data_IF_903200785811
#
_entry.id   IF_903200785811
#
_cell.length_a   1.000
_cell.length_b   1.000
_cell.length_c   1.000
_cell.angle_alpha   90.00
_cell.angle_beta   90.00
_cell.angle_gamma   90.00
#
_symmetry.space_group_name_H-M   'P 1'
#
loop_
_entity.id
_entity.type
_entity.pdbx_description
1 polymer ?
#
# COMPACT_ATOMS: atom_id res chain seq x y z
N UNK A 1 6.59 15.84 -10.68
CA UNK A 1 6.29 16.84 -9.50
C UNK A 1 5.79 15.97 -8.00
N UNK A 2 6.63 15.71 -6.99
CA UNK A 2 6.14 15.11 -5.76
C UNK A 2 4.73 14.99 -5.16
N UNK A 3 4.01 14.26 -5.11
CA UNK A 3 3.11 14.24 -4.69
C UNK A 3 2.80 14.92 -3.11
N UNK A 4 2.13 15.88 -2.82
CA UNK A 4 2.18 16.65 -2.10
C UNK A 4 1.59 16.30 -1.16
N UNK A 5 2.48 15.00 -0.57
CA UNK A 5 2.10 14.29 0.64
C UNK A 5 2.61 15.24 2.28
N UNK A 6 1.43 15.41 2.87
CA UNK A 6 1.81 15.71 4.64
C UNK A 6 1.82 15.31 5.55
N UNK A 7 3.29 14.56 6.42
CA UNK A 7 2.87 13.86 7.41
C UNK A 7 2.98 14.86 8.60
N UNK A 8 1.90 14.93 9.52
CA UNK A 8 1.69 15.09 11.06
C UNK A 8 2.20 14.17 11.82
N UNK A 9 2.91 14.39 12.51
CA UNK A 9 4.20 13.57 13.15
C UNK A 9 3.97 14.07 14.85
N UNK A 10 3.48 12.30 15.41
CA UNK A 10 3.15 12.69 16.93
C UNK A 10 5.03 13.06 17.27
N UNK A 11 4.93 13.46 19.08
CA UNK A 11 6.35 13.42 19.36
C UNK A 11 7.11 12.44 19.47
N UNK A 12 6.02 11.62 20.08
CA UNK A 12 6.08 9.67 20.33
C UNK A 12 4.93 9.03 19.84
N UNK A 13 5.64 8.25 19.35
CA UNK A 13 4.64 6.83 19.18
C UNK A 13 3.59 6.50 20.06
N UNK A 14 2.37 6.16 19.68
CA UNK A 14 1.46 5.58 21.10
C UNK A 14 0.94 4.64 20.30
N UNK A 15 0.76 3.53 20.78
CA UNK A 15 -0.03 2.22 21.39
C UNK A 15 -1.66 2.72 21.28
N UNK A 16 -2.23 2.46 20.67
CA UNK A 16 -3.42 2.47 20.96
C UNK A 16 -4.64 1.26 20.78
N UNK A 17 -4.95 0.93 22.44
CA UNK A 17 -5.61 -0.24 22.14
C UNK A 17 -7.28 0.39 22.21
N UNK A 18 -7.69 -1.07 21.86
CA UNK A 18 -9.01 -1.39 21.52
C UNK A 18 -9.66 0.18 22.52
N UNK A 19 -10.67 0.89 21.57
CA UNK A 19 -11.49 1.95 22.02
C UNK A 19 -10.13 3.23 22.59
N UNK A 20 -8.87 3.26 22.16
CA UNK A 20 -8.60 4.81 22.59
C UNK A 20 -8.56 5.31 21.91
N UNK A 21 -8.01 6.65 21.64
CA UNK A 21 -7.92 7.79 20.42
C UNK A 21 -6.85 8.32 20.81
N UNK A 22 -6.04 8.99 19.37
CA UNK A 22 -5.34 9.71 19.22
C UNK A 22 -5.84 11.34 18.35
N UNK A 23 -5.52 12.41 19.06
CA UNK A 23 -5.62 13.67 18.16
C UNK A 23 -4.63 14.08 17.56
N UNK A 24 -4.28 14.29 15.96
CA UNK A 24 -3.56 15.47 15.23
C UNK A 24 -4.13 16.86 15.28
N UNK A 25 -3.29 17.95 15.47
CA UNK A 25 -4.07 19.31 15.27
C UNK A 25 -2.88 19.68 14.03
N UNK A 26 -3.48 20.10 13.03
CA UNK A 26 -2.55 21.22 12.30
C UNK A 26 -3.10 21.56 11.12
N UNK A 27 -2.12 22.81 10.70
CA UNK A 27 -2.44 24.12 9.54
C UNK A 27 -2.57 23.26 8.36
N UNK A 28 -3.42 23.01 7.55
CA UNK A 28 -3.40 22.81 6.09
C UNK A 28 -4.68 23.81 5.55
N UNK A 29 -4.77 23.68 3.62
CA UNK A 29 -4.99 24.92 3.49
C UNK A 29 -6.28 23.93 2.69
N UNK A 30 -6.86 25.09 1.85
CA UNK A 30 -8.08 24.54 1.37
C UNK A 30 -8.07 23.66 0.41
N UNK A 31 -8.79 22.09 0.39
CA UNK A 31 -8.86 21.01 -0.65
C UNK A 31 -9.34 19.72 0.10
N UNK A 32 -9.22 18.93 -1.16
CA UNK A 32 -9.73 17.44 -0.43
C UNK A 32 -8.69 16.77 -0.42
N UNK A 33 -8.27 16.09 0.51
CA UNK A 33 -7.26 15.12 1.15
C UNK A 33 -7.15 13.94 1.07
N UNK A 34 -6.68 12.39 0.63
CA UNK A 34 -6.56 11.68 0.80
C UNK A 34 -6.10 11.06 1.94
N UNK A 35 -6.12 10.34 2.99
CA UNK A 35 -5.56 10.13 4.40
C UNK A 35 -5.45 8.94 4.92
N UNK A 36 -4.31 8.30 5.72
CA UNK A 36 -3.66 7.04 6.25
C UNK A 36 -3.04 7.54 7.54
N UNK A 37 -3.66 6.64 8.56
CA UNK A 37 -2.58 6.59 9.57
C UNK A 37 -1.05 5.67 9.13
N UNK A 38 0.11 6.37 9.86
CA UNK A 38 1.24 5.84 9.50
C UNK A 38 1.46 4.81 11.11
N UNK A 39 1.42 3.55 10.70
CA UNK A 39 1.03 2.71 11.50
C UNK A 39 2.09 1.22 11.80
N UNK A 40 2.08 0.58 12.91
CA UNK A 40 2.19 -0.86 12.86
C UNK A 40 1.38 -1.41 13.63
N UNK A 41 1.14 -2.72 13.37
CA UNK A 41 0.23 -3.76 14.11
C UNK A 41 1.10 -3.91 15.16
N UNK A 42 0.65 -4.42 16.50
CA UNK A 42 1.04 -4.94 17.55
C UNK A 42 1.10 -6.70 17.56
N UNK A 43 0.14 -7.00 17.40
CA UNK A 43 0.04 -8.44 17.13
C UNK A 43 0.26 -8.43 15.48
N UNK A 44 1.79 -9.67 15.56
CA UNK A 44 2.44 -10.54 14.48
C UNK A 44 1.44 -11.40 13.27
N UNK A 45 0.56 -11.53 14.16
CA UNK A 45 -0.52 -12.17 13.42
C UNK A 45 -1.93 -11.37 12.28
N UNK A 46 -1.79 -10.31 12.85
CA UNK A 46 -2.63 -9.46 12.25
C UNK A 46 -2.50 -8.94 11.16
N UNK A 47 -4.03 -9.22 9.77
CA UNK A 47 -3.46 -8.86 8.72
C UNK A 47 -4.15 -7.46 8.55
N UNK A 48 -4.40 -6.85 8.98
CA UNK A 48 -5.50 -5.28 9.20
C UNK A 48 -5.74 -5.10 10.38
N UNK A 49 -5.56 -3.55 10.42
CA UNK A 49 -6.43 -2.68 11.89
C UNK A 49 -7.47 -2.32 11.52
N UNK A 50 -8.33 -1.98 12.24
CA UNK A 50 -9.80 -1.20 12.59
C UNK A 50 -9.69 0.35 13.26
N UNK A 51 -10.05 0.97 12.57
CA UNK A 51 -10.10 2.51 13.14
C UNK A 51 -11.51 3.31 12.94
N UNK A 52 -11.57 4.61 13.53
CA UNK A 52 -12.65 5.33 13.17
C UNK A 52 -11.58 6.47 12.93
N UNK A 53 -11.98 7.29 12.31
CA UNK A 53 -11.82 8.52 11.71
C UNK A 53 -12.98 10.36 12.26
N UNK A 54 -12.46 10.80 13.04
CA UNK A 54 -13.34 11.79 13.06
C UNK A 54 -12.92 13.44 12.78
N UNK A 55 -13.06 14.61 11.94
CA UNK A 55 -12.86 15.54 12.06
C UNK A 55 -13.36 17.08 12.48
N UNK A 56 -12.92 17.96 12.69
CA UNK A 56 -13.22 19.18 14.20
C UNK A 56 -14.22 18.42 14.69
N UNK A 57 -14.06 17.47 15.61
CA UNK A 57 -15.05 16.89 16.05
C UNK A 57 -16.63 16.16 15.40
N UNK A 58 -16.47 15.99 13.79
CA UNK A 58 -17.42 15.79 13.29
C UNK A 58 -17.23 14.28 12.73
N UNK A 59 -18.55 13.47 12.21
CA UNK A 59 -17.72 11.98 11.40
C UNK A 59 -17.57 12.97 9.95
N UNK A 60 -16.70 12.45 9.30
CA UNK A 60 -16.55 13.50 7.88
C UNK A 60 -17.20 12.49 6.86
N UNK A 61 -17.80 11.51 6.90
CA UNK A 61 -18.62 10.73 5.98
C UNK A 61 -18.95 9.65 6.41
N UNK A 62 -19.99 8.98 5.76
CA UNK A 62 -20.31 7.95 5.77
C UNK A 62 -19.34 6.34 5.78
N UNK A 63 -19.22 5.69 7.12
CA UNK A 63 -18.52 4.62 7.49
C UNK A 63 -17.49 4.78 7.97
N UNK A 64 -17.03 6.51 8.50
CA UNK A 64 -15.83 6.44 8.67
C UNK A 64 -15.43 6.38 10.58
N UNK A 65 -16.43 5.57 10.75
CA UNK A 65 -16.60 4.90 11.74
C UNK A 65 -15.77 3.45 12.02
N UNK A 66 -15.83 2.72 10.61
CA UNK A 66 -15.05 1.79 10.66
C UNK A 66 -14.39 0.91 9.38
N UNK A 67 -13.07 1.87 9.93
CA UNK A 67 -12.05 2.02 8.56
C UNK A 67 -11.38 0.97 8.53
N UNK A 68 -10.61 0.07 7.46
CA UNK A 68 -9.42 -0.33 7.73
C UNK A 68 -8.36 0.09 7.03
N UNK A 69 -7.01 -0.60 7.87
CA UNK A 69 -5.72 -0.21 7.53
C UNK A 69 -5.51 -0.96 7.13
N UNK A 70 -4.54 -1.65 6.03
CA UNK A 70 -3.91 -3.27 5.36
C UNK A 70 -2.89 -3.73 6.31
N UNK A 71 -2.35 -4.20 6.40
CA UNK A 71 -0.93 -4.92 6.76
C UNK A 71 0.14 -4.79 5.66
N UNK A 72 0.84 -4.65 5.22
CA UNK A 72 1.95 -4.96 4.64
C UNK A 72 2.84 -5.75 4.96
N UNK A 73 3.16 -7.18 4.09
CA UNK A 73 4.01 -8.33 4.18
C UNK A 73 5.15 -8.20 3.21
N UNK A 74 6.16 -9.02 3.49
CA UNK A 74 7.26 -9.29 2.57
C UNK A 74 7.52 -10.67 3.11
N UNK A 75 8.45 -11.48 1.99
CA UNK A 75 9.12 -12.78 1.85
C UNK A 75 10.00 -12.75 3.20
N UNK A 76 9.85 -13.82 4.16
CA UNK A 76 10.52 -14.06 4.99
C UNK A 76 12.15 -15.11 4.48
N UNK A 77 12.87 -14.59 3.63
CA UNK A 77 13.66 -15.58 2.97
C UNK A 77 13.64 -15.75 1.27
N UNK A 78 14.21 -16.88 0.98
CA UNK A 78 13.99 -17.50 -0.73
C UNK A 78 12.95 -18.39 -0.58
N UNK A 79 12.70 -18.74 -2.16
CA UNK A 79 12.01 -20.20 -2.40
C UNK A 79 12.29 -21.22 -1.32
N UNK A 80 11.78 -22.36 -0.72
CA UNK A 80 12.94 -23.02 -0.48
C UNK A 80 12.38 -24.47 -1.59
N UNK A 81 13.24 -25.52 -1.22
CA UNK A 81 13.01 -27.31 -2.41
C UNK A 81 13.25 -27.98 -1.40
N UNK A 82 11.86 -28.88 -1.95
CA UNK A 82 11.41 -30.35 -1.48
C UNK A 82 12.51 -31.43 -1.94
N UNK A 83 12.53 -31.74 -1.26
CA UNK A 83 13.33 -33.08 -1.91
C UNK A 83 13.27 -33.96 -3.05
N UNK A 84 11.95 -33.52 -3.54
CA UNK A 84 11.83 -34.14 -5.15
C UNK A 84 12.59 -33.04 -5.78
N UNK A 85 12.74 -31.59 -5.87
CA UNK A 85 13.06 -30.79 -6.72
C UNK A 85 12.37 -29.15 -6.63
N UNK A 86 11.07 -29.78 -6.36
CA UNK A 86 10.19 -28.52 -6.03
C UNK A 86 10.49 -27.54 -5.31
N UNK A 87 9.87 -26.25 -5.83
CA UNK A 87 9.70 -24.98 -5.34
C UNK A 87 8.82 -24.79 -4.27
N UNK A 88 8.86 -24.62 -3.11
CA UNK A 88 8.18 -24.17 -1.99
C UNK A 88 7.86 -22.59 -1.90
N UNK A 89 6.86 -22.17 -1.83
CA UNK A 89 6.52 -20.34 -1.41
C UNK A 89 7.34 -19.98 -0.14
N UNK A 90 8.16 -19.01 -0.25
CA UNK A 90 8.42 -18.51 0.89
C UNK A 90 7.68 -18.15 2.37
N UNK A 91 7.69 -18.10 3.16
CA UNK A 91 6.85 -17.60 4.49
C UNK A 91 6.58 -16.19 4.05
N UNK A 92 6.00 -15.52 4.61
CA UNK A 92 5.30 -14.15 5.01
C UNK A 92 5.83 -13.97 5.94
N UNK A 93 6.25 -12.85 6.64
CA UNK A 93 5.78 -12.34 7.44
C UNK A 93 5.53 -9.93 7.49
N UNK A 94 4.86 -9.72 8.71
CA UNK A 94 5.07 -8.62 8.24
C UNK A 94 6.00 -7.73 8.28
N UNK A 95 6.17 -6.52 6.70
CA UNK A 95 7.03 -5.36 7.08
C UNK A 95 7.42 -4.84 8.82
N UNK A 96 8.57 -4.48 8.67
CA UNK A 96 9.21 -4.50 9.64
C UNK A 96 9.22 -2.26 10.30
N UNK A 97 8.60 -2.24 8.52
CA UNK A 97 8.79 -0.32 8.52
C UNK A 97 7.57 -0.20 8.85
N UNK A 98 7.35 1.35 9.65
CA UNK A 98 5.83 2.00 9.55
C UNK A 98 5.11 1.67 8.22
N UNK A 99 3.59 1.08 8.34
CA UNK A 99 3.21 1.48 6.78
C UNK A 99 2.04 1.85 7.11
N UNK A 100 1.91 3.02 5.55
CA UNK A 100 1.05 3.67 4.92
C UNK A 100 -0.15 2.42 4.66
N UNK A 101 -1.85 2.81 4.81
CA UNK A 101 -2.35 2.18 3.77
C UNK A 101 -4.16 3.35 3.85
N UNK A 102 -4.08 3.88 2.86
CA UNK A 102 -5.08 4.73 2.49
C UNK A 102 -6.28 4.28 2.58
N UNK A 103 -7.27 5.62 3.81
CA UNK A 103 -8.40 4.76 3.63
C UNK A 103 -9.27 4.99 2.18
N UNK A 104 -10.25 3.17 2.36
CA UNK A 104 -11.16 3.02 0.68
C UNK A 104 -12.22 2.00 1.39
N UNK A 105 -13.04 2.37 0.31
CA UNK A 105 -14.34 1.59 0.34
C UNK A 105 -13.98 0.05 0.20
N UNK A 106 -13.98 -0.81 0.92
CA UNK A 106 -14.16 -2.09 1.27
C UNK A 106 -14.97 -2.92 0.09
N UNK A 107 -15.91 -1.93 -0.27
CA UNK A 107 -16.96 -2.56 -1.16
C UNK A 107 -16.82 -2.68 -2.46
N UNK A 108 -16.05 -1.69 -2.66
CA UNK A 108 -15.41 -1.31 -4.06
C UNK A 108 -16.25 -0.99 -4.96
N UNK A 109 -17.11 -0.07 -4.40
CA UNK A 109 -18.29 0.10 -5.25
C UNK A 109 -17.90 1.83 -5.63
N UNK A 110 -17.11 2.91 -4.53
CA UNK A 110 -16.76 3.53 -5.03
C UNK A 110 -14.87 3.46 -5.28
N UNK A 111 -14.47 3.81 -6.78
CA UNK A 111 -13.52 3.39 -6.97
C UNK A 111 -11.96 4.34 -6.55
N UNK A 112 -12.49 5.60 -5.85
CA UNK A 112 -11.22 6.92 -5.28
C UNK A 112 -11.16 5.84 -3.90
N UNK A 113 -9.90 6.58 -2.94
CA UNK A 113 -10.08 6.54 -1.58
C UNK A 113 -10.73 7.36 -1.09
N UNK A 114 -11.04 7.54 0.31
CA UNK A 114 -12.09 8.40 0.83
C UNK A 114 -10.74 9.55 0.96
N UNK A 115 -11.99 10.93 0.99
CA UNK A 115 -11.77 12.20 1.22
C UNK A 115 -11.73 12.81 2.62
N UNK A 116 -11.13 13.49 3.10
CA UNK A 116 -11.25 14.45 4.05
C UNK A 116 -11.14 16.06 3.60
N UNK A 117 -12.46 16.98 3.70
CA UNK A 117 -12.71 18.29 3.14
C UNK A 117 -12.35 18.97 4.15
N UNK A 118 -11.35 19.98 3.66
CA UNK A 118 -10.90 20.63 4.69
C UNK A 118 -10.93 22.77 4.08
N UNK A 119 -10.95 23.46 5.20
CA UNK A 119 -10.82 24.64 4.32
C UNK A 119 -9.71 25.10 4.64
N UNK A 120 -8.85 26.23 4.57
CA UNK A 120 -7.48 26.72 4.78
C UNK A 120 -7.48 27.31 6.16
N UNK A 121 -7.11 26.87 7.63
CA UNK A 121 -7.22 27.00 8.96
C UNK A 121 -6.19 25.85 9.38
N UNK A 122 -6.81 26.01 11.41
CA UNK A 122 -6.62 24.99 12.15
C UNK A 122 -7.28 24.03 11.97
N UNK A 123 -7.23 22.59 12.05
CA UNK A 123 -8.17 21.78 11.77
C UNK A 123 -7.37 20.65 13.20
N UNK A 124 -8.24 19.90 13.42
CA UNK A 124 -8.06 18.37 13.90
C UNK A 124 -8.62 16.90 13.28
N UNK A 125 -7.88 16.08 13.38
CA UNK A 125 -8.25 14.57 13.08
C UNK A 125 -7.74 14.01 14.05
N UNK A 126 -9.22 13.29 14.76
CA UNK A 126 -8.71 12.07 16.07
C UNK A 126 -9.34 10.37 15.66
N UNK A 127 -8.31 9.45 15.39
CA UNK A 127 -7.83 8.39 15.16
C UNK A 127 -8.28 7.76 16.66
N UNK A 128 -9.16 6.50 16.33
CA UNK A 128 -9.16 5.90 17.54
C UNK A 128 -9.46 4.40 16.62
N UNK A 129 -8.72 3.28 17.69
CA UNK A 129 -8.71 2.00 17.66
C UNK A 129 -10.10 1.74 17.93
N UNK A 130 -10.45 0.41 17.02
CA UNK A 130 -11.66 -0.15 16.75
C UNK A 130 -11.23 -1.83 17.22
N UNK A 131 -10.23 -2.56 16.60
CA UNK A 131 -10.26 -3.82 16.93
C UNK A 131 -8.48 -4.11 17.27
N UNK A 132 -7.84 -4.51 16.89
CA UNK A 132 -6.34 -4.55 17.14
C UNK A 132 -5.77 -3.45 17.16
N UNK A 133 -5.26 -3.72 18.24
CA UNK A 133 -3.95 -2.60 19.03
C UNK A 133 -3.37 -2.37 17.73
N UNK A 134 -2.79 -1.39 17.68
CA UNK A 134 -1.41 -1.02 16.75
C UNK A 134 -0.47 0.00 17.56
N UNK A 135 0.54 0.77 17.16
CA UNK A 135 0.89 1.93 17.35
C UNK A 135 1.23 2.88 16.35
N UNK A 136 0.69 4.09 16.47
CA UNK A 136 0.36 5.17 15.40
C UNK A 136 1.48 5.91 15.86
N UNK A 137 2.58 6.71 14.15
CA UNK A 137 3.52 7.06 14.22
C UNK A 137 2.74 8.89 13.84
N UNK A 138 2.04 8.96 12.76
CA UNK A 138 1.81 10.10 11.89
C UNK A 138 0.24 9.81 11.38
N UNK A 139 -0.22 11.18 11.16
CA UNK A 139 -1.48 10.72 10.50
C UNK A 139 -1.01 11.33 8.95
N UNK A 140 -0.93 10.67 8.22
CA UNK A 140 -0.09 11.29 6.62
C UNK A 140 -1.43 11.70 5.37
N UNK A 141 -1.70 13.39 4.87
CA UNK A 141 -2.63 13.59 4.44
C UNK A 141 -1.99 13.90 2.88
N UNK A 142 -2.38 13.18 1.74
CA UNK A 142 -1.83 13.53 0.43
C UNK A 142 -2.97 14.51 -0.20
N UNK A 143 -3.01 15.60 -0.84
CA UNK A 143 -4.17 16.29 -1.60
C UNK A 143 -4.10 15.64 -2.44
N UNK A 144 -5.51 15.69 -3.00
CA UNK A 144 -6.25 15.53 -4.18
C UNK A 144 -5.60 16.40 -5.47
N UNK A 145 -4.95 16.15 -6.32
CA UNK A 145 -4.98 17.21 -7.40
C UNK A 145 -6.21 16.75 -8.43
N UNK A 146 -6.36 17.69 -9.29
CA UNK A 146 -7.32 17.12 -10.51
C UNK A 146 -5.99 16.38 -11.52
N UNK A 147 -6.72 15.75 -12.04
CA UNK A 147 -6.33 14.40 -13.18
C UNK A 147 -5.83 15.63 -14.40
N UNK A 148 -4.35 15.51 -14.47
CA UNK A 148 -3.64 16.28 -15.80
C UNK A 148 -4.61 15.30 -17.14
N UNK A 149 -5.06 16.30 -18.32
CA UNK A 149 -4.95 15.76 -19.22
C UNK A 149 -3.67 15.01 -19.68
N UNK A 150 -4.05 13.89 -20.65
CA UNK A 150 -2.56 13.13 -21.27
C UNK A 150 -1.87 13.96 -21.73
N UNK A 151 -2.72 15.15 -22.74
CA UNK A 151 -1.82 15.92 -23.79
C UNK A 151 -1.10 17.04 -23.01
N UNK A 152 -1.18 17.55 -21.54
CA UNK A 152 -0.41 18.40 -20.55
C UNK A 152 0.72 17.62 -20.35
N UNK A 153 0.35 16.17 -19.90
CA UNK A 153 1.35 15.06 -19.36
C UNK A 153 2.37 15.08 -20.35
N UNK A 154 1.85 14.61 -22.04
CA UNK A 154 2.85 14.54 -22.46
C UNK A 154 3.61 15.82 -23.01
N UNK A 155 3.27 16.66 -23.00
CA UNK A 155 4.04 18.05 -22.77
C UNK A 155 5.20 18.07 -22.33
N UNK A 156 5.42 17.74 -20.88
CA UNK A 156 6.33 17.48 -20.25
C UNK A 156 7.52 16.78 -20.07
N UNK A 157 7.18 15.53 -21.37
CA UNK A 157 7.90 14.73 -21.68
C UNK A 157 8.34 15.21 -23.22
N UNK A 158 8.53 16.27 -23.32
CA UNK A 158 8.78 16.70 -24.76
C UNK A 158 10.37 17.13 -25.01
N UNK A 159 11.05 15.90 -25.54
CA UNK A 159 12.63 16.24 -25.70
C UNK A 159 13.10 15.52 -24.92
N UNK A 160 12.68 14.41 -23.96
CA UNK A 160 12.99 13.45 -22.86
C UNK A 160 13.62 12.25 -23.92
N UNK A 161 14.90 11.63 -23.71
CA UNK A 161 15.39 10.82 -24.18
C UNK A 161 14.99 9.70 -23.97
N UNK A 162 14.10 8.94 -24.67
CA UNK A 162 13.71 7.65 -24.88
C UNK A 162 14.57 6.63 -24.90
N UNK A 163 14.44 5.34 -23.40
CA UNK A 163 15.25 4.09 -23.12
C UNK A 163 15.13 3.22 -24.73
N UNK A 164 16.51 3.10 -25.14
CA UNK A 164 16.69 1.83 -26.35
C UNK A 164 17.52 1.15 -25.75
N UNK A 165 17.92 0.79 -24.84
CA UNK A 165 18.85 -0.52 -23.97
C UNK A 165 18.20 -1.19 -24.13
N UNK A 166 18.66 -2.66 -23.28
CA UNK A 166 17.83 -3.50 -23.26
C UNK A 166 16.70 -3.81 -22.18
N UNK A 167 15.64 -4.22 -22.81
CA UNK A 167 14.44 -4.78 -21.30
C UNK A 167 14.74 -4.51 -20.18
N UNK A 168 14.67 -3.90 -19.34
CA UNK A 168 14.55 -4.27 -17.67
C UNK A 168 13.05 -4.82 -17.40
N UNK A 169 13.72 -6.18 -16.75
CA UNK A 169 12.98 -7.29 -16.55
C UNK A 169 12.67 -7.44 -14.96
N UNK A 170 11.34 -7.39 -14.63
CA UNK A 170 11.16 -7.84 -13.35
C UNK A 170 10.32 -9.19 -13.22
N UNK A 171 10.85 -9.59 -12.37
CA UNK A 171 10.33 -10.83 -11.80
C UNK A 171 8.91 -11.52 -11.45
N UNK A 172 7.61 -11.59 -11.84
CA UNK A 172 6.71 -11.15 -10.68
C UNK A 172 6.18 -12.16 -10.13
N UNK A 173 6.99 -12.84 -9.35
CA UNK A 173 7.11 -13.84 -8.06
C UNK A 173 7.64 -13.43 -7.14
N UNK A 174 8.44 -12.14 -7.42
CA UNK A 174 9.54 -11.83 -6.48
C UNK A 174 9.53 -10.17 -5.78
N UNK A 175 7.97 -9.69 -5.46
CA UNK A 175 7.51 -8.41 -5.33
C UNK A 175 8.46 -8.09 -3.60
N UNK A 176 8.44 -6.82 -3.89
CA UNK A 176 9.02 -6.37 -2.11
C UNK A 176 8.45 -6.25 -0.82
N UNK A 177 6.74 -5.55 -1.42
CA UNK A 177 5.55 -5.84 -0.75
C UNK A 177 4.63 -6.13 -0.86
N UNK A 178 3.65 -6.62 -0.26
CA UNK A 178 1.79 -6.61 -0.93
C UNK A 178 1.49 -6.42 0.73
N UNK A 179 -0.31 -6.17 0.43
CA UNK A 179 -0.65 -5.92 1.23
C UNK A 179 -1.72 -6.80 1.82
N UNK A 180 -1.95 -7.76 1.02
CA UNK A 180 -2.57 -8.93 2.01
C UNK A 180 -1.80 -9.98 1.33
N UNK A 181 -2.49 -11.30 2.65
CA UNK A 181 -1.40 -12.18 3.07
C UNK A 181 -1.77 -13.36 2.34
N UNK A 182 -2.95 -13.41 1.37
CA UNK A 182 -3.08 -14.08 0.60
C UNK A 182 -2.38 -13.80 -1.26
N UNK A 183 -1.69 -13.33 -1.04
CA UNK A 183 -1.22 -12.95 -2.62
C UNK A 183 0.43 -13.47 -1.95
N UNK A 184 -0.02 -15.12 -2.23
CA UNK A 184 1.52 -15.96 -2.31
C UNK A 184 2.14 -15.99 -3.33
N UNK A 185 3.33 -16.39 -3.95
CA UNK A 185 3.78 -16.96 -4.85
C UNK A 185 3.65 -17.85 -5.15
N UNK A 186 3.46 -18.29 -6.41
CA UNK A 186 2.67 -19.81 -7.01
C UNK A 186 3.72 -20.06 -8.16
N UNK A 187 3.81 -21.49 -8.50
CA UNK A 187 4.23 -22.26 -9.63
C UNK A 187 3.10 -22.46 -10.26
N UNK A 188 3.11 -22.33 -12.12
CA UNK A 188 2.94 -22.19 -13.38
C UNK A 188 3.11 -23.22 -14.41
N UNK A 189 2.93 -24.75 -14.21
CA UNK A 189 3.48 -25.62 -15.41
C UNK A 189 2.69 -25.54 -16.59
N UNK A 190 1.51 -24.82 -16.67
CA UNK A 190 0.85 -25.13 -18.14
C UNK A 190 1.56 -24.33 -19.59
N UNK A 191 2.18 -23.58 -19.35
CA UNK A 191 3.31 -22.64 -20.96
C UNK A 191 4.36 -22.93 -20.07
N UNK A 192 5.05 -23.48 -21.07
CA UNK A 192 6.30 -23.66 -21.21
C UNK A 192 7.24 -22.10 -21.43
N UNK A 193 6.46 -21.29 -22.15
CA UNK A 193 6.74 -19.49 -22.00
C UNK A 193 6.57 -18.56 -20.99
N UNK A 194 6.43 -19.17 -19.95
CA UNK A 194 6.27 -18.69 -18.41
C UNK A 194 7.74 -19.10 -18.07
N UNK A 195 8.04 -18.05 -17.67
CA UNK A 195 9.43 -17.68 -16.60
C UNK A 195 9.53 -17.62 -15.52
N UNK A 196 10.66 -18.26 -14.30
CA UNK A 196 11.05 -19.08 -14.83
C UNK A 196 10.41 -20.60 -15.39
N UNK A 197 10.92 -21.44 -15.55
CA UNK A 197 10.32 -22.53 -16.21
C UNK A 197 11.18 -23.72 -15.80
N UNK A 198 10.53 -24.93 -15.63
CA UNK A 198 11.65 -26.45 -15.39
C UNK A 198 11.00 -27.60 -15.69
N UNK A 199 10.95 -28.42 -16.81
CA UNK A 199 10.14 -29.55 -17.19
C UNK A 199 9.80 -30.26 -16.41
N UNK A 200 10.38 -30.63 -15.24
CA UNK A 200 10.78 -31.91 -13.99
C UNK A 200 9.91 -31.20 -13.17
N UNK A 201 10.37 -30.10 -12.70
CA UNK A 201 10.06 -29.68 -11.40
C UNK A 201 9.03 -28.41 -11.51
N UNK A 202 7.83 -28.13 -10.18
CA UNK A 202 7.32 -27.01 -9.58
C UNK A 202 8.30 -25.83 -9.70
N UNK A 203 8.75 -25.03 -10.30
CA UNK A 203 9.37 -23.58 -10.21
C UNK A 203 8.11 -22.35 -9.96
N UNK A 204 8.79 -21.13 -8.71
CA UNK A 204 7.59 -20.24 -8.48
C UNK A 204 7.75 -19.29 -9.40
N UNK A 205 6.73 -18.91 -10.08
CA UNK A 205 7.01 -18.15 -11.49
C UNK A 205 5.42 -17.04 -11.98
N UNK A 206 4.66 -16.87 -10.59
CA UNK A 206 3.82 -15.85 -10.08
C UNK A 206 3.59 -15.94 -8.89
N UNK A 207 2.49 -14.61 -9.32
CA UNK A 207 1.88 -14.77 -7.62
C UNK A 207 0.31 -14.14 -7.44
N UNK A 208 -0.14 -14.47 -6.63
CA UNK A 208 -1.58 -13.95 -6.28
C UNK A 208 -2.12 -14.92 -7.41
N UNK A 209 -1.98 -14.66 -8.56
CA UNK A 209 -3.51 -15.85 -9.29
C UNK A 209 -5.00 -15.40 -8.65
N UNK A 210 -5.75 -16.18 -8.92
CA UNK A 210 -7.33 -15.85 -8.24
C UNK A 210 -7.09 -15.40 -6.85
N UNK A 211 -6.33 -15.37 -5.73
CA UNK A 211 -6.50 -14.48 -4.97
C UNK A 211 -6.26 -12.96 -4.92
N UNK A 212 -5.80 -12.40 -6.49
CA UNK A 212 -5.25 -11.47 -6.74
C UNK A 212 -7.12 -10.65 -7.09
N UNK A 213 -7.99 -10.14 -6.22
CA UNK A 213 -9.41 -10.35 -6.74
C UNK A 213 -10.00 -9.01 -5.88
N UNK A 214 -9.59 -8.98 -4.94
CA UNK A 214 -10.17 -7.41 -4.23
C UNK A 214 -9.97 -6.25 -4.35
N UNK A 215 -10.54 -5.59 -3.90
CA UNK A 215 -10.64 -3.89 -4.14
C UNK A 215 -9.36 -3.82 -3.06
N UNK A 216 -8.40 -2.85 -3.86
CA UNK A 216 -6.99 -2.26 -3.36
C UNK A 216 -6.36 -3.16 -2.52
N UNK A 217 -6.21 -4.59 -3.34
CA UNK A 217 -4.89 -5.23 -3.06
C UNK A 217 -3.95 -4.91 -3.65
N UNK A 218 -2.62 -4.40 -3.33
CA UNK A 218 -1.41 -3.94 -3.97
C UNK A 218 -0.13 -4.77 -3.76
N UNK A 219 0.19 -5.14 -4.86
CA UNK A 219 1.88 -5.94 -4.91
C UNK A 219 2.73 -4.77 -5.39
N UNK A 220 3.81 -4.54 -4.53
CA UNK A 220 5.05 -3.72 -5.22
C UNK A 220 6.07 -4.40 -5.47
N UNK A 221 6.89 -4.10 -6.59
CA UNK A 221 8.16 -4.63 -7.29
C UNK A 221 8.85 -2.75 -6.85
N UNK A 222 10.08 -3.41 -6.98
CA UNK A 222 11.34 -2.20 -6.89
C UNK A 222 12.18 -2.80 -8.98
N UNK A 223 12.58 -1.62 -9.19
CA UNK A 223 13.65 -2.13 -9.91
C UNK A 223 14.34 -0.83 -10.29
N UNK A 224 15.60 -1.05 -10.49
CA UNK A 224 16.74 -0.05 -10.75
C UNK A 224 16.62 0.45 -12.30
N UNK A 225 16.55 1.74 -12.54
CA UNK A 225 16.64 2.44 -13.99
C UNK A 225 18.46 2.26 -14.23
N UNK A 226 18.70 2.18 -15.31
CA UNK A 226 20.00 2.57 -15.77
C UNK A 226 20.56 4.15 -15.98
N UNK A 227 19.39 5.23 -15.94
CA UNK A 227 19.57 6.68 -16.35
C UNK A 227 18.21 7.09 -16.48
N UNK A 228 18.38 8.38 -16.14
CA UNK A 228 16.74 8.97 -16.07
C UNK A 228 16.14 9.27 -17.79
N UNK A 229 15.33 9.04 -17.85
CA UNK A 229 14.56 8.74 -19.26
C UNK A 229 12.90 8.15 -19.60
N UNK A 230 12.37 7.96 -20.33
CA UNK A 230 11.50 7.33 -20.80
C UNK A 230 11.14 5.95 -21.00
N UNK A 231 10.80 4.92 -20.12
CA UNK A 231 10.96 3.56 -20.06
C UNK A 231 9.20 2.77 -20.79
#
# INVERSE_FOLDING_TARGET
ESEQKQYIKLNAPIILEKGNEVEFKFGINDGYYEFSPVFRPISSTAQSVKYSVMTDGKIPFDGADNLTAQVWFVDDGKPGKLSTGDETAPTQRQSDEDMESFAYDKTGINGDFYRLKFNTGIHTVKIKCQDEPFKITALLLKRVKETEKYSDVEKNYNGTEKYNGAPIIVEGESPVLRNDYSLTAKADNSDIKVTPNDSKHSVINYIGGENWAKPYQEIVWETQVPKDGLY
#
